data_IF_634165746849
#
_entry.id   IF_634165746849
#
_cell.length_a   1.000
_cell.length_b   1.000
_cell.length_c   1.000
_cell.angle_alpha   90.00
_cell.angle_beta   90.00
_cell.angle_gamma   90.00
#
_symmetry.space_group_name_H-M   'P 1'
#
loop_
_entity.id
_entity.type
_entity.pdbx_description
1 polymer ?
#
# COMPACT_ATOMS: atom_id res chain seq x y z
N UNK A 1 19.13 12.72 -57.21
CA UNK A 1 20.77 12.11 -57.63
C UNK A 1 21.28 11.83 -56.54
N UNK A 2 21.21 10.42 -56.39
CA UNK A 2 21.75 9.42 -54.85
C UNK A 2 20.76 9.20 -53.77
N UNK A 3 20.28 8.35 -53.89
CA UNK A 3 19.81 7.32 -53.31
C UNK A 3 20.98 6.56 -52.88
N UNK A 4 21.57 5.85 -51.94
CA UNK A 4 22.00 4.96 -51.99
C UNK A 4 21.33 3.31 -50.68
N UNK A 5 21.48 2.51 -51.04
CA UNK A 5 20.80 1.48 -50.11
C UNK A 5 21.35 0.61 -49.50
N UNK A 6 20.69 -0.46 -48.45
CA UNK A 6 21.52 -1.24 -48.13
C UNK A 6 21.41 -1.34 -46.72
N UNK A 7 21.78 -3.08 -45.88
CA UNK A 7 22.06 -2.88 -44.59
C UNK A 7 20.82 -4.21 -44.17
N UNK A 8 20.29 -4.84 -44.73
CA UNK A 8 19.43 -5.83 -43.52
C UNK A 8 20.07 -6.98 -43.71
N UNK A 9 20.84 -7.53 -42.52
CA UNK A 9 20.80 -8.95 -42.15
C UNK A 9 20.04 -9.46 -41.15
N UNK A 10 19.27 -10.86 -41.26
CA UNK A 10 18.51 -11.44 -40.27
C UNK A 10 19.47 -12.79 -40.62
N UNK A 11 19.64 -13.27 -38.93
CA UNK A 11 20.39 -14.61 -39.03
C UNK A 11 19.49 -15.04 -38.03
N UNK A 12 18.84 -16.26 -38.27
CA UNK A 12 17.87 -17.56 -37.97
C UNK A 12 18.68 -18.50 -36.92
N UNK A 13 17.99 -18.81 -36.12
CA UNK A 13 17.60 -20.70 -35.68
C UNK A 13 18.84 -21.39 -35.58
N UNK A 14 19.03 -21.78 -34.21
CA UNK A 14 18.97 -23.34 -33.98
C UNK A 14 19.08 -23.59 -32.50
N UNK A 15 17.77 -24.41 -32.69
CA UNK A 15 16.81 -25.14 -31.78
C UNK A 15 17.41 -26.43 -31.41
N UNK A 16 17.44 -26.64 -29.88
CA UNK A 16 17.62 -28.31 -29.78
C UNK A 16 16.87 -28.32 -28.78
N UNK A 17 15.76 -29.01 -28.57
CA UNK A 17 15.08 -29.90 -27.48
C UNK A 17 15.92 -31.38 -27.29
N UNK A 18 15.89 -31.73 -25.95
CA UNK A 18 15.93 -33.17 -25.14
C UNK A 18 14.67 -33.23 -24.35
N UNK A 19 14.17 -34.41 -24.71
CA UNK A 19 12.69 -34.33 -23.70
C UNK A 19 12.59 -35.07 -22.63
N UNK A 20 12.40 -35.72 -21.42
CA UNK A 20 11.80 -36.90 -20.82
C UNK A 20 12.91 -37.71 -20.23
N UNK A 21 12.30 -38.75 -19.18
CA UNK A 21 11.17 -39.07 -18.63
C UNK A 21 11.26 -39.97 -17.13
N UNK A 22 10.29 -39.75 -16.36
CA UNK A 22 9.91 -40.74 -15.44
C UNK A 22 10.61 -41.76 -15.22
N UNK A 23 10.56 -42.16 -13.90
CA UNK A 23 10.63 -43.75 -13.27
C UNK A 23 10.09 -43.86 -11.96
N UNK A 24 9.24 -43.99 -11.40
CA UNK A 24 8.49 -44.77 -10.19
C UNK A 24 8.50 -46.40 -10.28
N UNK A 25 8.80 -46.70 -8.77
CA UNK A 25 8.67 -47.93 -8.18
C UNK A 25 8.76 -48.02 -7.04
N UNK A 26 7.77 -48.32 -6.27
CA UNK A 26 7.40 -48.85 -4.67
C UNK A 26 8.39 -50.08 -4.07
N UNK A 27 8.25 -49.84 -2.85
CA UNK A 27 8.41 -51.43 -2.14
C UNK A 27 8.34 -51.18 -0.81
N UNK A 28 7.34 -51.25 0.14
CA UNK A 28 7.36 -51.56 1.30
C UNK A 28 6.48 -52.94 1.64
N UNK A 29 6.53 -53.20 2.93
CA UNK A 29 6.12 -54.18 3.75
C UNK A 29 7.00 -54.32 4.85
N UNK A 30 6.32 -54.59 5.88
CA UNK A 30 5.41 -54.47 6.77
C UNK A 30 4.39 -54.55 8.19
N UNK A 31 3.49 -55.29 8.69
CA UNK A 31 3.28 -54.95 10.07
C UNK A 31 3.90 -56.23 10.93
N UNK A 32 3.55 -56.34 12.14
CA UNK A 32 3.09 -55.91 13.53
C UNK A 32 3.81 -56.46 14.56
N UNK A 33 3.20 -57.14 16.08
CA UNK A 33 1.91 -56.69 16.69
C UNK A 33 1.26 -56.21 17.79
N UNK A 34 0.23 -56.09 18.18
CA UNK A 34 -0.34 -55.31 19.27
C UNK A 34 -0.65 -56.62 20.63
N UNK A 35 -0.34 -55.84 21.86
CA UNK A 35 -0.36 -56.76 22.83
C UNK A 35 -1.13 -56.31 24.02
N UNK A 36 -2.55 -56.33 24.37
CA UNK A 36 -3.42 -55.86 25.74
C UNK A 36 -2.80 -55.79 26.80
N UNK A 37 -2.93 -55.60 28.16
CA UNK A 37 -4.54 -55.20 28.50
C UNK A 37 -4.24 -54.31 30.13
N UNK A 38 -5.52 -54.24 30.41
CA UNK A 38 -5.53 -53.72 31.90
C UNK A 38 -6.11 -52.57 32.84
N UNK A 39 -6.40 -52.26 33.76
CA UNK A 39 -6.03 -50.88 35.06
C UNK A 39 -5.67 -50.99 36.24
N UNK A 40 -5.22 -50.20 36.95
CA UNK A 40 -5.56 -49.94 38.07
C UNK A 40 -4.90 -48.42 38.33
N UNK A 41 -6.04 -47.69 39.05
CA UNK A 41 -5.97 -46.80 40.34
C UNK A 41 -4.60 -46.11 40.69
N UNK A 42 -4.82 -44.69 40.76
CA UNK A 42 -4.38 -43.77 42.10
C UNK A 42 -2.86 -43.30 42.43
N UNK A 43 -2.53 -42.43 42.47
CA UNK A 43 -1.45 -41.94 42.53
C UNK A 43 -1.34 -40.16 42.62
N UNK A 44 -1.48 -39.49 43.09
CA UNK A 44 -1.36 -38.21 43.41
C UNK A 44 0.04 -37.37 43.12
N UNK A 45 0.39 -36.32 42.23
CA UNK A 45 1.21 -35.42 42.22
C UNK A 45 1.32 -34.28 41.13
N UNK A 46 0.76 -33.19 41.67
CA UNK A 46 0.55 -32.14 40.97
C UNK A 46 1.79 -31.32 40.85
N UNK A 47 2.60 -31.84 39.62
CA UNK A 47 3.17 -31.02 38.74
C UNK A 47 2.83 -30.01 38.11
N UNK A 48 2.50 -28.67 38.61
CA UNK A 48 2.31 -27.43 37.66
C UNK A 48 3.54 -27.36 36.58
N UNK A 49 2.78 -28.00 35.65
CA UNK A 49 3.45 -27.57 34.08
C UNK A 49 2.82 -26.32 33.44
N UNK A 50 3.30 -25.11 33.89
CA UNK A 50 3.20 -23.68 33.20
C UNK A 50 4.15 -24.20 32.22
N UNK A 51 3.29 -24.83 31.04
CA UNK A 51 3.30 -24.50 29.82
C UNK A 51 3.11 -23.39 29.34
N UNK A 52 3.92 -22.25 28.95
CA UNK A 52 3.47 -21.36 28.01
C UNK A 52 3.29 -21.80 26.97
N UNK A 53 1.83 -21.72 26.73
CA UNK A 53 1.56 -21.66 25.52
C UNK A 53 1.99 -20.79 24.74
N UNK A 54 3.45 -20.58 23.78
CA UNK A 54 3.89 -19.59 22.91
C UNK A 54 3.21 -19.87 21.71
N UNK A 55 1.54 -19.43 21.30
CA UNK A 55 1.14 -19.56 20.44
C UNK A 55 1.78 -17.85 18.82
N UNK A 56 3.12 -18.70 18.80
CA UNK A 56 3.97 -17.43 17.74
C UNK A 56 3.43 -18.25 16.46
N UNK A 57 2.58 -17.67 16.25
CA UNK A 57 1.62 -17.58 14.99
C UNK A 57 2.92 -17.31 14.12
N UNK A 58 3.18 -17.56 12.80
CA UNK A 58 4.13 -17.04 11.82
C UNK A 58 4.11 -15.23 11.73
N UNK A 59 2.64 -15.15 11.48
CA UNK A 59 1.80 -13.68 11.68
C UNK A 59 2.31 -12.79 12.61
N UNK A 60 2.41 -13.26 13.49
CA UNK A 60 2.99 -12.59 15.09
C UNK A 60 4.54 -11.97 14.48
N UNK A 61 5.00 -12.31 14.00
CA UNK A 61 6.50 -12.23 13.20
C UNK A 61 6.62 -11.42 12.09
N UNK A 62 5.81 -11.29 11.62
CA UNK A 62 5.55 -10.72 10.30
C UNK A 62 5.37 -9.31 10.74
N UNK A 63 4.04 -9.39 11.58
CA UNK A 63 3.44 -8.16 12.07
C UNK A 63 4.40 -6.98 13.09
N UNK A 64 5.27 -7.56 13.68
CA UNK A 64 6.49 -6.90 14.69
C UNK A 64 7.19 -6.39 13.87
N UNK A 65 7.58 -6.45 12.39
CA UNK A 65 8.58 -5.76 11.48
C UNK A 65 8.12 -4.01 11.58
N UNK A 66 6.67 -3.64 11.38
CA UNK A 66 6.52 -2.37 11.04
C UNK A 66 6.76 -1.59 12.14
N UNK A 67 7.27 -0.04 11.65
CA UNK A 67 7.53 0.57 13.28
C UNK A 67 6.53 1.10 13.70
N UNK A 68 5.34 1.28 13.16
CA UNK A 68 4.28 1.83 13.38
C UNK A 68 3.33 1.18 14.49
N UNK A 69 3.72 -0.20 14.62
CA UNK A 69 3.19 -0.93 15.13
C UNK A 69 4.02 -1.30 16.33
N UNK A 70 5.01 -0.46 16.80
CA UNK A 70 5.67 -0.26 18.22
C UNK A 70 4.83 0.45 19.23
N UNK A 71 5.03 0.00 20.29
CA UNK A 71 4.50 0.49 21.02
C UNK A 71 4.62 1.94 21.39
N UNK A 72 3.38 2.80 21.37
CA UNK A 72 3.83 4.68 21.32
C UNK A 72 4.12 5.20 19.92
N UNK A 73 4.52 4.41 19.41
CA UNK A 73 5.08 5.33 18.17
C UNK A 73 4.25 5.73 17.01
N UNK A 74 3.17 5.08 17.06
CA UNK A 74 2.08 5.60 16.05
C UNK A 74 1.29 7.11 16.86
N UNK A 75 0.95 7.43 18.06
CA UNK A 75 0.66 7.83 19.12
C UNK A 75 1.53 9.34 18.63
N UNK A 76 3.25 8.98 19.03
CA UNK A 76 3.90 10.03 19.13
C UNK A 76 3.80 10.82 17.58
N UNK A 77 3.42 10.03 16.50
CA UNK A 77 3.80 10.36 14.93
C UNK A 77 2.39 11.04 14.58
N UNK A 78 1.28 10.66 15.33
CA UNK A 78 0.05 11.51 15.31
C UNK A 78 0.01 12.77 16.13
N UNK A 79 0.59 13.13 17.10
CA UNK A 79 1.05 13.88 17.74
C UNK A 79 1.62 15.04 16.68
N UNK A 80 3.06 14.55 16.39
CA UNK A 80 3.98 15.09 15.89
C UNK A 80 3.14 15.50 14.63
N UNK A 81 2.34 15.22 13.37
CA UNK A 81 1.96 15.78 12.38
C UNK A 81 0.43 16.71 12.78
N UNK A 82 -0.48 16.37 13.58
CA UNK A 82 -1.08 17.35 14.45
C UNK A 82 -0.62 19.00 14.72
N UNK A 83 0.82 18.75 15.16
CA UNK A 83 1.50 19.96 15.15
C UNK A 83 1.91 20.54 14.41
N UNK A 84 1.89 20.11 13.01
CA UNK A 84 2.26 21.00 11.93
C UNK A 84 1.04 21.41 10.88
N UNK A 85 -0.25 21.24 11.51
CA UNK A 85 -1.54 21.98 11.33
C UNK A 85 -1.52 23.20 11.43
N UNK A 86 -1.99 23.55 10.26
CA UNK A 86 -2.23 25.41 10.35
C UNK A 86 -2.84 25.73 10.78
N UNK A 87 -3.69 25.91 12.08
CA UNK A 87 -5.35 26.43 12.14
C UNK A 87 -5.35 27.60 11.03
N UNK A 88 -4.90 28.64 10.63
CA UNK A 88 -5.45 29.61 9.75
C UNK A 88 -5.43 29.22 8.16
N UNK A 89 -4.74 28.50 8.25
CA UNK A 89 -4.44 28.24 6.65
C UNK A 89 -5.92 26.60 6.37
N UNK A 90 -5.49 25.86 7.47
CA UNK A 90 -6.04 24.48 7.14
C UNK A 90 -7.10 24.08 8.06
N UNK A 91 -7.61 25.02 8.93
CA UNK A 91 -8.62 25.15 10.06
C UNK A 91 -8.49 23.77 10.81
N UNK A 92 -9.87 23.49 11.35
CA UNK A 92 -9.98 22.27 12.37
C UNK A 92 -9.70 21.00 11.72
N UNK A 93 -9.16 20.26 12.29
CA UNK A 93 -8.78 18.74 12.17
C UNK A 93 -10.06 17.76 12.24
N UNK A 94 -10.62 17.05 10.85
CA UNK A 94 -11.71 16.44 11.24
C UNK A 94 -11.45 14.86 11.19
N UNK A 95 -10.39 14.48 10.80
CA UNK A 95 -9.65 13.13 11.12
C UNK A 95 -8.50 12.48 10.98
N UNK A 96 -8.12 11.49 10.69
CA UNK A 96 -6.50 11.10 10.62
C UNK A 96 -6.17 9.70 10.09
N UNK A 97 -5.66 9.31 9.02
CA UNK A 97 -5.81 8.04 8.65
C UNK A 97 -4.17 7.36 8.29
N UNK A 98 -4.24 6.32 8.83
CA UNK A 98 -2.59 6.27 7.57
C UNK A 98 -3.09 4.72 6.83
N UNK A 99 -2.39 5.00 5.72
CA UNK A 99 -2.52 4.77 4.40
C UNK A 99 -1.41 4.55 3.59
N UNK A 100 -1.80 4.01 2.49
CA UNK A 100 -0.08 3.42 1.61
C UNK A 100 -0.61 4.63 0.09
N UNK A 101 0.59 5.37 -0.12
CA UNK A 101 -0.13 6.47 -1.62
C UNK A 101 0.61 4.79 -2.31
N UNK A 102 -0.29 5.34 -3.88
CA UNK A 102 0.19 4.46 -4.50
C UNK A 102 0.68 5.46 -5.77
N UNK A 103 2.08 5.52 -6.32
CA UNK A 103 2.44 6.42 -7.17
C UNK A 103 2.22 5.86 -8.87
N UNK A 104 2.24 6.71 -10.09
CA UNK A 104 2.21 6.25 -10.93
C UNK A 104 3.11 4.58 -11.33
N UNK A 105 4.07 4.98 -10.90
CA UNK A 105 5.00 3.62 -11.04
C UNK A 105 4.60 2.29 -10.29
N UNK A 106 3.33 2.47 -10.08
CA UNK A 106 2.85 1.13 -8.47
C UNK A 106 3.49 1.39 -7.30
N UNK A 107 4.64 2.04 -6.72
CA UNK A 107 5.31 1.75 -5.98
C UNK A 107 4.24 2.21 -4.59
N UNK A 108 4.33 1.36 -3.51
CA UNK A 108 3.26 2.10 -2.49
C UNK A 108 4.33 2.68 -1.11
N UNK A 109 4.08 3.74 -0.82
CA UNK A 109 5.08 4.53 0.32
C UNK A 109 3.75 4.49 1.60
N UNK A 110 3.97 4.32 3.13
CA UNK A 110 3.84 4.80 3.85
C UNK A 110 3.67 6.67 3.84
N UNK A 111 1.98 6.62 4.44
CA UNK A 111 1.39 8.01 4.49
C UNK A 111 1.13 8.00 6.03
N UNK A 112 0.45 9.05 6.73
CA UNK A 112 0.05 9.36 7.21
C UNK A 112 -1.19 10.79 6.40
N UNK A 113 -1.95 10.89 6.78
CA UNK A 113 -3.01 11.77 6.10
C UNK A 113 -3.96 12.54 6.99
N UNK A 114 -4.21 13.50 7.07
CA UNK A 114 -4.90 14.27 7.54
C UNK A 114 -5.74 15.26 6.79
N UNK A 115 -7.21 14.95 7.36
CA UNK A 115 -8.33 15.63 6.27
C UNK A 115 -8.91 16.92 7.80
N UNK A 116 -8.89 18.45 7.06
CA UNK A 116 -9.39 19.53 7.95
C UNK A 116 -10.17 20.56 7.03
N UNK A 117 -10.50 21.53 8.04
CA UNK A 117 -11.70 21.99 7.28
C UNK A 117 -11.10 22.26 5.67
N UNK A 118 -10.12 23.00 5.44
CA UNK A 118 -9.76 23.43 4.05
C UNK A 118 -9.17 22.43 3.20
N UNK A 119 -7.97 21.59 3.61
CA UNK A 119 -7.24 20.85 3.50
C UNK A 119 -7.14 19.22 3.65
N UNK A 120 -6.69 18.74 2.48
CA UNK A 120 -6.00 17.72 2.48
C UNK A 120 -4.42 17.53 2.83
N UNK A 121 -3.45 16.94 3.79
CA UNK A 121 -2.52 17.29 4.55
C UNK A 121 -2.14 15.84 4.30
N UNK A 122 -1.02 15.53 3.64
CA UNK A 122 -0.05 13.94 3.14
C UNK A 122 1.01 14.17 3.68
N UNK A 123 1.31 13.23 4.87
CA UNK A 123 2.89 13.21 5.07
C UNK A 123 3.95 12.15 5.22
N UNK A 124 5.05 12.27 4.47
CA UNK A 124 5.96 11.34 4.77
C UNK A 124 6.71 11.44 5.89
N UNK A 125 6.08 10.28 7.07
CA UNK A 125 6.82 10.43 8.05
C UNK A 125 7.59 9.25 8.52
N UNK A 126 8.94 9.20 9.17
CA UNK A 126 9.83 8.25 9.53
C UNK A 126 9.43 7.92 10.66
N UNK A 127 8.35 6.67 11.14
CA UNK A 127 8.66 6.23 12.28
C UNK A 127 9.84 5.08 13.11
N UNK A 128 11.19 5.55 12.59
CA UNK A 128 12.59 5.34 13.26
C UNK A 128 13.00 6.46 13.87
N UNK A 129 13.22 7.79 12.98
CA UNK A 129 13.53 8.82 13.39
C UNK A 129 12.30 9.73 14.08
N UNK A 130 11.24 9.19 14.45
CA UNK A 130 9.93 10.90 14.89
C UNK A 130 9.99 11.85 13.90
N UNK A 131 10.29 12.68 12.85
CA UNK A 131 10.35 13.33 12.13
C UNK A 131 9.24 13.39 10.82
N UNK A 132 8.89 14.30 10.39
CA UNK A 132 8.21 14.38 9.00
C UNK A 132 8.85 15.09 7.87
N UNK A 133 9.66 14.26 7.28
CA UNK A 133 10.20 14.34 6.12
C UNK A 133 9.82 15.33 5.12
N UNK A 134 8.06 14.95 4.68
CA UNK A 134 7.14 15.89 3.78
C UNK A 134 6.24 15.66 4.17
N UNK A 135 5.99 17.27 3.64
CA UNK A 135 4.39 17.61 3.99
C UNK A 135 3.99 18.03 2.29
N UNK A 136 2.97 17.32 1.78
CA UNK A 136 2.09 17.68 1.09
C UNK A 136 0.54 18.36 1.05
N UNK A 137 0.14 19.39 0.91
CA UNK A 137 -0.76 20.53 1.46
C UNK A 137 -1.58 20.33 0.02
N UNK A 138 -2.73 19.86 0.20
CA UNK A 138 -3.49 19.76 -1.02
C UNK A 138 -5.10 20.81 -0.86
N UNK A 139 -5.04 21.99 -1.26
CA UNK A 139 -6.75 22.92 -0.57
C UNK A 139 -7.66 21.96 -1.71
N UNK A 140 -8.66 21.42 -0.20
CA UNK A 140 -9.75 21.42 -0.93
C UNK A 140 -11.15 21.57 -1.91
N UNK A 141 -11.03 23.31 -1.64
CA UNK A 141 -11.21 23.65 -2.95
C UNK A 141 -11.29 23.38 -4.37
N UNK A 142 -9.70 22.96 -4.80
CA UNK A 142 -9.45 22.44 -5.90
C UNK A 142 -9.68 21.06 -5.93
N UNK A 143 -10.22 20.13 -5.17
CA UNK A 143 -10.77 18.76 -5.38
C UNK A 143 -11.89 18.92 -6.05
N UNK A 144 -11.48 18.06 -7.44
CA UNK A 144 -12.76 18.12 -8.46
C UNK A 144 -13.28 16.69 -8.64
N UNK A 145 -12.55 15.52 -8.64
CA UNK A 145 -12.92 14.51 -8.69
C UNK A 145 -12.39 13.35 -7.54
N UNK A 146 -13.31 12.31 -7.05
CA UNK A 146 -12.84 11.23 -5.91
C UNK A 146 -13.02 9.80 -6.84
N UNK A 147 -12.03 9.10 -7.60
CA UNK A 147 -12.38 8.07 -7.98
C UNK A 147 -12.29 6.61 -6.81
N UNK A 148 -13.25 5.96 -6.94
CA UNK A 148 -13.09 4.55 -6.08
C UNK A 148 -13.19 3.46 -6.79
N UNK A 149 -12.21 2.66 -6.73
CA UNK A 149 -12.31 1.09 -7.26
C UNK A 149 -10.93 -0.03 -7.72
N UNK A 150 -11.02 -0.90 -8.08
CA UNK A 150 -9.99 -1.48 -8.08
C UNK A 150 -8.92 -1.13 -9.05
N UNK A 151 -7.67 -1.62 -9.13
CA UNK A 151 -6.75 -1.13 -9.97
C UNK A 151 -6.96 -1.52 -11.44
N UNK A 152 -6.49 -1.03 -12.39
CA UNK A 152 -6.39 -1.60 -13.87
C UNK A 152 -4.51 -1.25 -14.27
N UNK A 153 -4.75 -2.06 -15.20
CA UNK A 153 -2.98 -2.44 -15.84
C UNK A 153 -3.42 -2.42 -17.40
N UNK A 154 -2.25 -1.75 -18.34
CA UNK A 154 -2.00 -2.15 -19.46
C UNK A 154 -2.10 -3.77 -19.78
N UNK A 155 -2.55 -4.02 -21.42
CA UNK A 155 -2.87 -5.15 -21.35
C UNK A 155 -1.32 -6.07 -21.67
N UNK A 156 -0.12 -4.89 -21.75
CA UNK A 156 0.83 -5.73 -21.48
C UNK A 156 1.74 -5.80 -20.72
N UNK A 157 1.16 -4.98 -19.35
CA UNK A 157 1.98 -5.00 -18.26
C UNK A 157 1.78 -6.03 -17.24
N UNK A 158 3.46 -6.19 -16.88
CA UNK A 158 3.62 -7.16 -15.64
C UNK A 158 3.39 -6.54 -14.39
N UNK A 159 2.71 -5.90 -14.06
CA UNK A 159 2.36 -5.15 -12.93
C UNK A 159 0.99 -6.11 -12.90
N UNK A 160 0.61 -5.77 -11.79
CA UNK A 160 -0.70 -6.11 -10.64
C UNK A 160 -1.01 -5.95 -9.59
N UNK A 161 -2.14 -5.33 -9.22
CA UNK A 161 -2.10 -5.38 -7.51
C UNK A 161 -3.49 -5.71 -7.39
N UNK A 162 -3.80 -6.60 -6.03
CA UNK A 162 -5.23 -6.76 -5.58
C UNK A 162 -5.66 -5.59 -4.45
N UNK A 163 -6.99 -5.43 -4.89
CA UNK A 163 -7.54 -4.98 -3.83
C UNK A 163 -8.03 -3.47 -4.52
N UNK A 164 -8.84 -2.04 -3.89
CA UNK A 164 -9.41 -1.02 -3.70
C UNK A 164 -8.53 0.08 -3.65
N UNK A 165 -8.42 1.27 -4.12
CA UNK A 165 -7.68 2.30 -4.13
C UNK A 165 -8.98 3.66 -4.12
N UNK A 166 -8.30 4.66 -3.78
CA UNK A 166 -9.01 6.06 -3.94
C UNK A 166 -8.12 7.09 -4.67
N UNK A 167 -8.67 7.27 -5.82
CA UNK A 167 -7.43 8.11 -6.45
C UNK A 167 -8.70 9.80 -6.43
N UNK A 168 -7.72 10.91 -5.86
CA UNK A 168 -8.22 12.40 -5.66
C UNK A 168 -7.59 12.87 -6.77
N UNK A 169 -8.46 13.80 -7.75
CA UNK A 169 -7.88 15.01 -8.62
C UNK A 169 -8.05 16.11 -8.24
N UNK A 170 -6.97 17.05 -8.13
CA UNK A 170 -7.41 18.42 -8.48
C UNK A 170 -7.13 19.21 -8.91
N UNK A 171 -6.32 18.54 -10.13
CA UNK A 171 -6.38 19.90 -11.61
C UNK A 171 -7.14 19.32 -12.71
N UNK A 172 -8.28 19.44 -13.47
CA UNK A 172 -9.12 19.13 -14.32
C UNK A 172 -7.85 19.19 -15.81
N UNK A 173 -7.11 20.20 -15.75
CA UNK A 173 -6.77 20.89 -17.03
C UNK A 173 -5.28 20.74 -17.11
N UNK A 174 -4.65 20.39 -16.45
CA UNK A 174 -3.26 19.80 -16.73
C UNK A 174 -3.43 18.21 -16.67
N UNK A 175 -3.55 17.86 -17.86
CA UNK A 175 -2.53 16.32 -18.11
C UNK A 175 -1.29 16.33 -17.57
N UNK A 176 -0.48 15.02 -17.20
CA UNK A 176 0.93 14.94 -16.69
C UNK A 176 1.69 15.09 -17.87
N UNK A 177 2.68 15.47 -18.04
CA UNK A 177 3.84 15.92 -18.98
C UNK A 177 3.83 14.87 -19.44
N UNK A 178 4.67 14.41 -20.32
CA UNK A 178 5.02 13.20 -21.09
C UNK A 178 6.29 12.83 -19.90
N UNK A 179 7.14 14.03 -19.68
CA UNK A 179 8.54 13.84 -18.92
C UNK A 179 7.93 13.23 -17.38
N UNK A 180 6.89 13.80 -16.91
CA UNK A 180 6.35 13.74 -15.13
C UNK A 180 5.81 11.77 -15.63
N UNK A 181 4.98 11.30 -16.67
CA UNK A 181 4.62 9.81 -16.41
C UNK A 181 5.68 8.87 -16.80
N UNK A 182 6.70 9.48 -17.47
CA UNK A 182 8.09 8.30 -17.57
C UNK A 182 9.07 8.28 -16.76
N UNK A 183 8.97 9.44 -15.10
CA UNK A 183 10.12 9.80 -14.64
C UNK A 183 9.42 9.45 -13.37
N UNK A 184 9.85 7.93 -12.26
CA UNK A 184 9.32 7.48 -11.43
C UNK A 184 9.57 7.96 -9.87
N UNK A 185 9.96 9.25 -9.94
CA UNK A 185 10.67 10.32 -9.21
C UNK A 185 9.47 11.68 -9.16
N UNK A 186 8.44 11.76 -10.17
CA UNK A 186 7.65 12.89 -10.57
C UNK A 186 6.89 12.87 -8.87
N UNK A 187 6.62 14.22 -9.07
CA UNK A 187 5.63 14.65 -7.76
C UNK A 187 4.71 14.92 -8.28
N UNK A 188 4.93 16.26 -9.22
CA UNK A 188 3.95 17.30 -10.09
C UNK A 188 2.47 16.52 -10.53
N UNK A 189 2.06 15.52 -10.64
CA UNK A 189 0.84 14.90 -11.00
C UNK A 189 -0.03 15.51 -10.36
N UNK A 190 -1.35 16.00 -11.06
CA UNK A 190 -2.77 16.76 -10.95
C UNK A 190 -3.79 15.54 -9.74
N UNK A 191 -3.40 14.30 -9.15
CA UNK A 191 -3.58 13.31 -8.44
C UNK A 191 -3.07 12.70 -7.68
N UNK A 192 -3.57 11.92 -6.27
CA UNK A 192 -2.91 11.38 -5.67
C UNK A 192 -3.56 9.92 -5.51
N UNK A 193 -3.16 9.00 -4.95
CA UNK A 193 -4.03 7.75 -5.28
C UNK A 193 -3.46 7.09 -3.83
N UNK A 194 -4.80 6.38 -3.42
CA UNK A 194 -4.42 5.68 -1.34
C UNK A 194 -5.06 4.41 -2.08
N UNK A 195 -4.29 3.55 -1.33
CA UNK A 195 -4.73 1.81 -0.86
C UNK A 195 -4.37 1.87 0.67
N UNK A 196 -5.24 0.72 0.87
CA UNK A 196 -5.16 0.36 1.92
C UNK A 196 -3.55 -0.50 2.70
N UNK A 197 -3.76 0.28 4.08
CA UNK A 197 -2.31 0.09 4.39
C UNK A 197 -2.47 -1.48 5.11
N UNK A 198 -1.02 -2.51 4.87
CA UNK A 198 -0.56 -3.59 5.35
C UNK A 198 -1.28 -3.80 6.94
N UNK A 199 -1.40 -3.17 7.69
CA UNK A 199 -1.36 -3.21 9.09
C UNK A 199 -3.04 -2.93 9.48
N UNK A 200 -3.97 -2.81 8.05
CA UNK A 200 -5.26 -2.67 8.86
C UNK A 200 -5.83 -3.90 9.84
N UNK A 201 -5.35 -5.05 9.54
CA UNK A 201 -6.34 -6.20 9.97
C UNK A 201 -5.43 -6.79 11.27
N UNK A 202 -4.94 -5.68 11.80
CA UNK A 202 -4.14 -6.11 13.41
C UNK A 202 -4.74 -6.20 14.36
N UNK A 203 -5.34 -4.78 14.49
CA UNK A 203 -6.01 -4.58 15.49
C UNK A 203 -7.36 -3.36 14.90
N UNK A 204 -8.23 -3.66 15.63
CA UNK A 204 -10.05 -2.46 15.24
C UNK A 204 -9.22 -1.41 15.25
N UNK A 205 -8.21 -0.78 16.39
CA UNK A 205 -8.13 0.79 16.15
C UNK A 205 -7.20 1.17 14.79
N UNK A 206 -6.28 0.00 14.77
CA UNK A 206 -5.63 0.18 13.17
C UNK A 206 -6.70 -0.34 11.93
N UNK A 207 -7.85 -1.26 11.93
CA UNK A 207 -8.99 -0.89 11.23
C UNK A 207 -9.75 0.30 10.64
N UNK A 208 -10.16 0.82 12.16
CA UNK A 208 -10.25 2.23 11.53
C UNK A 208 -9.57 2.94 11.11
N UNK A 209 -8.31 3.17 11.89
CA UNK A 209 -7.64 4.46 10.61
C UNK A 209 -6.81 3.84 9.75
N UNK A 210 -7.11 2.87 9.07
CA UNK A 210 -6.73 2.68 8.01
C UNK A 210 -7.99 2.22 6.99
N UNK A 211 -9.41 3.15 7.31
CA UNK A 211 -10.23 2.33 6.27
C UNK A 211 -10.64 3.79 5.45
N UNK A 212 -10.62 2.91 4.24
CA UNK A 212 -10.38 3.75 3.21
C UNK A 212 -11.93 4.38 2.98
N UNK A 213 -12.94 3.67 3.17
CA UNK A 213 -14.70 4.07 2.38
C UNK A 213 -14.56 4.93 3.55
N UNK A 214 -14.64 4.89 5.33
CA UNK A 214 -14.57 6.33 6.22
C UNK A 214 -13.78 7.52 5.69
N UNK A 215 -12.58 7.08 5.57
CA UNK A 215 -11.68 8.29 4.57
C UNK A 215 -12.47 9.10 3.43
N UNK A 216 -13.04 8.62 2.56
CA UNK A 216 -13.13 8.80 0.92
C UNK A 216 -14.73 9.70 1.50
N UNK A 217 -15.43 8.90 2.49
CA UNK A 217 -16.59 9.73 2.59
C UNK A 217 -16.70 10.89 3.47
N UNK A 218 -15.32 11.06 4.34
CA UNK A 218 -15.17 12.34 5.02
C UNK A 218 -14.40 12.75 4.07
N UNK A 219 -13.79 13.17 3.02
CA UNK A 219 -12.73 13.57 2.56
C UNK A 219 -14.04 14.64 0.89
N UNK A 220 -15.35 13.43 0.86
CA UNK A 220 -16.12 13.96 0.07
C UNK A 220 -16.69 15.09 1.20
N UNK A 221 -17.27 14.94 1.86
CA UNK A 221 -18.22 15.98 2.50
C UNK A 221 -17.32 17.01 2.99
N UNK A 222 -16.10 17.20 4.05
CA UNK A 222 -15.29 18.22 3.60
C UNK A 222 -15.06 19.06 2.27
N UNK A 223 -14.72 18.34 0.99
CA UNK A 223 -14.72 19.35 0.22
C UNK A 223 -15.88 19.90 -0.96
N UNK A 224 -17.04 19.05 -0.44
CA UNK A 224 -18.55 19.46 -0.83
C UNK A 224 -18.19 21.31 0.48
N UNK A 225 -18.53 21.01 1.43
CA UNK A 225 -18.68 22.08 2.46
C UNK A 225 -18.07 22.81 1.63
N UNK A 226 -16.04 22.74 1.45
CA UNK A 226 -15.36 23.85 1.39
C UNK A 226 -16.15 24.64 -0.52
N UNK A 227 -16.61 23.67 -1.26
CA UNK A 227 -16.86 24.19 -2.18
C UNK A 227 -17.82 25.52 -2.39
N UNK A 228 -18.74 25.26 -1.31
CA UNK A 228 -19.69 25.86 -0.65
C UNK A 228 -19.45 27.39 0.07
N UNK A 229 -18.51 27.06 0.66
CA UNK A 229 -18.06 28.13 1.13
C UNK A 229 -16.74 29.30 0.35
N UNK A 230 -16.13 28.38 -0.66
CA UNK A 230 -14.65 29.06 -0.95
C UNK A 230 -15.13 28.36 -2.79
N UNK A 231 -16.03 28.58 -3.63
CA UNK A 231 -15.88 28.22 -4.87
C UNK A 231 -15.41 28.30 -5.69
N UNK A 232 -14.47 27.84 -6.59
CA UNK A 232 -13.69 27.64 -7.62
C UNK A 232 -13.78 28.31 -8.51
N UNK A 233 -13.68 29.58 -9.12
CA UNK A 233 -13.90 29.76 -10.86
C UNK A 233 -13.47 28.82 -11.95
N UNK A 234 -14.75 28.04 -12.84
CA UNK A 234 -14.69 27.09 -13.39
C UNK A 234 -14.82 25.72 -12.48
N UNK A 235 -14.99 25.46 -11.44
CA UNK A 235 -15.21 24.12 -10.72
C UNK A 235 -16.11 23.87 -10.12
N UNK A 236 -17.69 25.30 -10.26
CA UNK A 236 -18.75 25.56 -9.30
C UNK A 236 -19.43 23.97 -9.77
N UNK A 237 -19.62 23.15 -10.02
CA UNK A 237 -19.95 21.96 -9.98
C UNK A 237 -20.20 20.51 -8.53
N UNK A 238 -18.69 21.35 -8.15
CA UNK A 238 -18.61 20.75 -6.98
C UNK A 238 -17.82 18.95 -6.82
N UNK A 239 -17.53 18.14 -5.92
CA UNK A 239 -16.87 17.16 -5.93
C UNK A 239 -17.92 16.14 -6.74
N UNK A 240 -16.76 15.90 -7.67
CA UNK A 240 -17.88 14.42 -8.53
C UNK A 240 -16.85 12.99 -8.30
N UNK A 241 -18.33 12.24 -7.64
CA UNK A 241 -17.39 11.16 -7.25
C UNK A 241 -17.83 9.94 -7.82
N UNK A 242 -16.72 8.85 -8.34
CA UNK A 242 -16.84 7.96 -9.02
C UNK A 242 -16.27 6.03 -8.65
N UNK A 243 -17.62 5.63 -9.04
CA UNK A 243 -16.80 4.19 -9.10
C UNK A 243 -16.10 3.42 -9.87
N UNK A 244 -15.46 3.45 -10.01
CA UNK A 244 -14.36 3.12 -11.51
C UNK A 244 -12.97 3.13 -11.26
N UNK A 245 -12.86 1.83 -12.32
CA UNK A 245 -11.03 1.37 -11.68
C UNK A 245 -10.49 2.36 -12.15
N UNK A 246 -9.06 2.16 -11.14
CA UNK A 246 -7.99 3.43 -10.95
C UNK A 246 -6.92 2.80 -12.21
N UNK A 247 -6.46 3.31 -13.20
CA UNK A 247 -5.47 3.30 -14.12
C UNK A 247 -4.09 3.55 -13.60
N UNK A 248 -2.98 2.51 -13.48
CA UNK A 248 -1.73 2.81 -13.55
C UNK A 248 -1.29 2.91 -14.53
N UNK A 249 -0.59 3.73 -15.59
CA UNK A 249 0.14 3.50 -16.63
C UNK A 249 1.45 3.21 -16.49
N UNK A 250 1.90 2.49 -15.72
CA UNK A 250 3.04 1.43 -15.77
C UNK A 250 3.60 0.39 -16.60
N UNK A 251 3.97 0.46 -17.82
CA UNK A 251 4.77 -0.93 -18.66
C UNK A 251 5.40 -1.17 -17.84
N UNK A 252 6.44 -0.39 -17.59
CA UNK A 252 7.78 -1.41 -17.29
C UNK A 252 8.36 -1.01 -15.52
N UNK A 253 7.59 -2.37 -15.08
CA UNK A 253 7.81 -2.69 -13.19
C UNK A 253 8.19 -2.69 -12.62
N UNK A 254 9.61 -3.85 -13.42
CA UNK A 254 10.18 -4.84 -12.65
C UNK A 254 10.73 -4.16 -10.99
N UNK A 255 11.20 -3.51 -10.87
CA UNK A 255 11.48 -2.41 -9.78
C UNK A 255 10.30 -1.92 -8.81
N UNK A 256 9.49 -1.83 -9.63
CA UNK A 256 8.01 -1.76 -8.61
C UNK A 256 7.38 -3.24 -8.02
N UNK A 257 7.57 -3.59 -8.44
CA UNK A 257 7.13 -5.23 -8.01
C UNK A 257 8.05 -5.88 -7.25
N UNK A 258 9.49 -5.80 -7.52
CA UNK A 258 10.60 -6.19 -6.21
C UNK A 258 10.18 -5.51 -5.07
N UNK A 259 10.02 -3.93 -5.16
CA UNK A 259 9.59 -2.93 -4.51
C UNK A 259 8.29 -2.83 -3.11
N UNK A 260 7.54 -3.00 -3.95
CA UNK A 260 6.29 -3.60 -3.23
C UNK A 260 6.51 -5.06 -2.63
N UNK A 261 6.89 -6.21 -3.16
CA UNK A 261 7.27 -7.13 -2.63
C UNK A 261 7.78 -6.79 -1.10
N UNK A 262 8.88 -6.80 -1.21
CA UNK A 262 9.97 -6.29 -0.15
C UNK A 262 9.65 -5.37 0.86
N UNK A 263 8.48 -4.55 0.43
CA UNK A 263 7.33 -3.43 1.45
C UNK A 263 8.47 -2.65 1.33
N UNK A 264 9.34 -1.59 0.51
CA UNK A 264 10.93 -0.90 0.52
C UNK A 264 9.92 0.61 1.08
N UNK A 265 9.11 1.13 0.26
CA UNK A 265 8.19 2.38 0.68
C UNK A 265 7.37 2.25 2.44
N UNK A 266 7.73 1.22 3.49
CA UNK A 266 6.77 0.95 4.21
C UNK A 266 8.36 1.19 5.66
N UNK A 267 8.10 1.66 6.54
CA UNK A 267 8.86 2.00 7.56
C UNK A 267 9.03 0.53 8.39
N UNK A 268 10.24 -0.34 8.06
CA UNK A 268 9.98 -1.86 8.51
C UNK A 268 11.44 -2.15 9.31
N UNK A 269 11.20 -2.68 10.17
CA UNK A 269 12.60 -3.56 10.62
C UNK A 269 12.92 -5.03 9.23
N UNK A 270 13.92 -4.28 8.51
CA UNK A 270 14.35 -5.10 7.69
C UNK A 270 15.84 -6.24 8.47
N UNK A 271 15.77 -7.21 8.75
CA UNK A 271 16.23 -7.76 9.53
C UNK A 271 17.94 -7.68 9.71
N UNK A 272 18.65 -8.41 10.66
CA UNK A 272 20.22 -8.26 10.59
C UNK A 272 20.87 -8.46 9.67
N UNK A 273 21.55 -8.16 8.71
CA UNK A 273 22.42 -7.72 7.49
C UNK A 273 23.75 -7.15 8.44
N UNK A 274 23.87 -7.66 9.47
CA UNK A 274 25.36 -7.18 9.80
C UNK A 274 26.40 -8.06 9.15
N UNK A 275 27.21 -7.47 9.10
CA UNK A 275 28.75 -8.05 8.72
C UNK A 275 29.70 -7.79 9.81
#
# INVERSE_FOLDING_TARGET
MAEFEGGANQSKEKQHQLSSSVGAGDAQPAAGPQVTDERAASGGGARLQHGVSVDSTPDHFKRTRFFVLRPGTLNQAIKDVEALVDQELDGSILGLWLMAEVDHWNNEKERLVIITDNSLLVFKYDFVMFSCDQMQRIPLNFVDRISHGTFSFPKYSLLQRAGEGVRIFWDRQREPSFVSTWNPFATDLPFITFTYHPVRNVSATLSALCDIQTFREQLKDAAQKVHSMKPVPGKANGVLVLNQQIPIEAYVGLMSFLGNQNKLGYCMARGNLGF
#
